data_IF_077721575728
#
_entry.id   IF_077721575728
#
_cell.length_a   1.000
_cell.length_b   1.000
_cell.length_c   1.000
_cell.angle_alpha   90.00
_cell.angle_beta   90.00
_cell.angle_gamma   90.00
#
_symmetry.space_group_name_H-M   'P 1'
#
loop_
_entity.id
_entity.type
_entity.pdbx_description
1 polymer ?
#
# COMPACT_ATOMS: atom_id res chain seq x y z
N UNK A 1 -26.12 3.31 -2.23
CA UNK A 1 -25.49 2.01 -2.05
C UNK A 1 -24.51 2.03 -0.68
N UNK A 2 -25.08 1.82 0.01
CA UNK A 2 -24.60 1.70 1.26
C UNK A 2 -23.37 0.51 1.59
N UNK A 3 -22.14 0.81 1.35
CA UNK A 3 -20.96 -0.17 1.20
C UNK A 3 -21.05 -1.19 2.19
N UNK A 4 -20.57 -2.54 2.29
CA UNK A 4 -20.56 -2.97 4.13
C UNK A 4 -19.77 -2.55 4.90
N UNK A 5 -18.20 -2.17 4.09
CA UNK A 5 -17.08 -1.95 5.36
C UNK A 5 -17.44 -0.64 5.93
N UNK A 6 -17.15 -0.22 7.07
CA UNK A 6 -17.61 0.69 7.96
C UNK A 6 -15.95 1.28 8.03
N UNK A 7 -15.64 3.01 8.58
CA UNK A 7 -14.96 3.61 8.19
C UNK A 7 -13.25 3.10 9.21
N UNK A 8 -13.84 2.36 10.84
CA UNK A 8 -12.74 2.00 11.47
C UNK A 8 -12.28 0.73 10.91
N UNK A 9 -13.17 -0.25 9.92
CA UNK A 9 -12.75 -1.06 9.60
C UNK A 9 -12.12 -1.08 8.27
N UNK A 10 -11.74 -0.63 7.42
CA UNK A 10 -11.04 0.13 6.64
C UNK A 10 -9.55 0.94 6.89
N UNK A 11 -9.81 2.12 7.72
CA UNK A 11 -8.21 2.46 8.37
C UNK A 11 -7.88 1.50 9.42
N UNK A 12 -8.66 0.52 10.10
CA UNK A 12 -7.66 -0.99 9.73
C UNK A 12 -6.86 -1.13 9.64
N UNK A 13 -7.79 -2.54 8.03
CA UNK A 13 -6.94 -2.90 7.09
C UNK A 13 -6.02 -1.92 6.09
N UNK A 14 -5.73 -0.76 6.18
CA UNK A 14 -4.87 0.33 5.49
C UNK A 14 -3.75 0.22 6.87
N UNK A 15 -3.86 0.12 7.54
CA UNK A 15 -3.11 -0.33 8.90
C UNK A 15 -2.13 -1.21 8.73
N UNK A 16 -3.02 -2.67 8.48
CA UNK A 16 -2.41 -3.94 7.99
C UNK A 16 -1.18 -3.95 6.55
N UNK A 17 -2.00 -3.00 5.89
CA UNK A 17 -1.73 -2.48 4.67
C UNK A 17 -0.18 -2.25 4.94
N UNK A 18 -0.26 -1.04 5.47
CA UNK A 18 0.85 -0.05 5.98
C UNK A 18 2.06 -1.72 6.81
N UNK A 19 1.92 -2.05 7.62
CA UNK A 19 3.06 -2.79 8.41
C UNK A 19 3.38 -4.20 7.23
N UNK A 20 2.52 -4.63 6.46
CA UNK A 20 2.80 -5.50 5.71
C UNK A 20 3.55 -5.17 4.32
N UNK A 21 3.55 -3.98 4.02
CA UNK A 21 4.57 -3.24 3.05
C UNK A 21 5.82 -2.90 3.14
N UNK A 22 5.93 -2.28 4.90
CA UNK A 22 7.35 -2.08 5.54
C UNK A 22 8.03 -3.63 5.90
N UNK A 23 6.98 -4.49 6.13
CA UNK A 23 7.38 -5.95 6.71
C UNK A 23 7.97 -6.06 5.38
N UNK A 24 7.37 -6.13 4.74
CA UNK A 24 7.78 -6.97 2.88
C UNK A 24 9.51 -5.91 2.78
N UNK A 25 9.75 -4.50 2.72
CA UNK A 25 10.96 -3.79 2.76
C UNK A 25 11.72 -4.40 4.06
N UNK A 26 11.61 -4.24 5.03
CA UNK A 26 12.57 -4.63 5.63
C UNK A 26 13.19 -6.27 5.64
N UNK A 27 12.11 -6.75 5.21
CA UNK A 27 12.58 -8.22 4.92
C UNK A 27 13.69 -8.76 2.99
N UNK A 28 13.38 -7.53 2.55
CA UNK A 28 13.72 -7.10 1.43
C UNK A 28 15.42 -6.51 2.20
N UNK A 29 15.33 -5.61 2.47
CA UNK A 29 17.03 -5.28 3.12
C UNK A 29 17.75 -6.14 3.90
N UNK A 30 17.21 -6.72 5.07
CA UNK A 30 17.66 -8.21 5.81
C UNK A 30 18.52 -8.85 4.40
N UNK A 31 17.32 -9.56 3.50
CA UNK A 31 17.82 -10.18 2.42
C UNK A 31 19.32 -9.78 1.48
N UNK A 32 19.00 -8.05 1.31
CA UNK A 32 19.97 -7.85 0.70
C UNK A 32 21.54 -7.28 1.32
N UNK A 33 21.57 -7.20 2.85
CA UNK A 33 22.62 -7.26 3.98
C UNK A 33 23.08 -9.32 3.86
N UNK A 34 22.23 -10.11 3.58
CA UNK A 34 22.82 -11.18 4.08
C UNK A 34 23.49 -12.01 2.98
N UNK A 35 22.41 -11.65 1.62
CA UNK A 35 23.07 -12.71 0.39
C UNK A 35 23.54 -11.50 -0.85
N UNK A 36 23.10 -10.47 -0.53
CA UNK A 36 23.83 -9.13 -1.42
C UNK A 36 22.69 -8.41 -2.88
N UNK A 37 21.82 -9.50 -2.46
CA UNK A 37 20.38 -9.29 -3.28
C UNK A 37 19.02 -8.95 -2.39
N UNK A 38 18.32 -7.92 -2.97
CA UNK A 38 16.92 -7.55 -2.13
C UNK A 38 16.04 -8.38 -2.84
N UNK A 39 14.97 -8.54 -1.75
CA UNK A 39 13.51 -9.11 -2.64
C UNK A 39 13.62 -8.91 -3.58
N UNK A 40 13.20 -7.45 -3.50
CA UNK A 40 12.79 -6.41 -4.62
C UNK A 40 13.73 -5.80 -5.28
N UNK A 41 13.87 -4.80 -6.30
CA UNK A 41 14.03 -3.58 -6.43
C UNK A 41 13.92 -2.37 -6.32
N UNK A 42 12.73 -2.16 -5.47
CA UNK A 42 11.83 -1.12 -4.67
C UNK A 42 13.21 -0.41 -4.01
N UNK A 43 13.00 0.79 -4.09
CA UNK A 43 14.23 2.11 -3.63
C UNK A 43 13.20 1.86 -2.37
N UNK A 44 14.00 0.56 -0.91
CA UNK A 44 13.40 0.95 -0.09
C UNK A 44 13.34 2.00 1.29
N UNK A 45 14.47 3.32 0.91
CA UNK A 45 14.59 4.41 1.90
C UNK A 45 13.14 5.16 1.29
N UNK A 46 13.23 5.48 0.03
CA UNK A 46 12.28 6.48 -0.13
C UNK A 46 10.79 5.25 -0.48
N UNK A 47 10.71 4.08 0.08
CA UNK A 47 9.08 3.55 -0.40
C UNK A 47 9.22 3.37 1.25
N UNK A 48 9.91 3.94 2.33
CA UNK A 48 9.83 3.79 3.95
C UNK A 48 8.99 5.10 4.07
N UNK A 49 9.30 6.01 3.60
CA UNK A 49 9.33 7.33 4.23
C UNK A 49 8.05 7.68 3.50
N UNK A 50 7.84 6.87 2.05
CA UNK A 50 6.20 7.38 2.19
C UNK A 50 4.90 6.53 2.60
N UNK A 51 5.49 5.49 3.31
CA UNK A 51 4.53 4.40 4.30
C UNK A 51 4.72 5.34 5.14
N UNK A 52 5.65 6.06 6.07
CA UNK A 52 5.42 7.10 7.61
C UNK A 52 4.53 8.09 7.14
N UNK A 53 4.65 9.33 5.47
CA UNK A 53 3.71 9.72 5.21
C UNK A 53 2.23 9.26 4.90
N UNK A 54 2.05 7.86 4.57
CA UNK A 54 1.16 7.64 4.31
C UNK A 54 -0.21 7.12 5.82
N UNK A 55 1.16 6.55 6.61
CA UNK A 55 0.51 6.11 7.92
C UNK A 55 0.01 7.50 8.74
N UNK A 56 0.77 8.56 8.54
CA UNK A 56 0.08 9.81 9.47
C UNK A 56 -0.77 10.35 8.77
N UNK A 57 -1.00 10.17 7.14
CA UNK A 57 -2.89 10.56 6.88
C UNK A 57 -3.54 9.63 7.73
N UNK A 58 -3.22 8.44 7.69
CA UNK A 58 -4.51 7.33 8.26
C UNK A 58 -4.75 8.21 9.72
N UNK A 59 -4.44 9.49 10.16
CA UNK A 59 -5.20 9.24 11.89
C UNK A 59 -5.80 10.74 11.56
N UNK A 60 -5.71 11.20 10.22
CA UNK A 60 -7.09 12.60 9.82
C UNK A 60 -8.36 11.66 10.35
N UNK A 61 -8.71 10.79 9.82
CA UNK A 61 -10.46 10.62 10.31
C UNK A 61 -10.39 10.54 11.97
N UNK A 62 -9.60 10.44 12.56
CA UNK A 62 -9.74 10.75 14.03
C UNK A 62 -9.70 12.02 14.46
N UNK A 63 -9.14 12.73 14.16
CA UNK A 63 -9.06 14.24 14.07
C UNK A 63 -10.19 14.81 13.58
N UNK A 64 -11.45 14.01 12.75
CA UNK A 64 -12.39 14.39 12.48
C UNK A 64 -12.05 15.02 10.85
N UNK A 65 -11.02 15.06 10.44
CA UNK A 65 -10.70 15.81 9.34
C UNK A 65 -10.78 14.77 7.84
N UNK A 66 -12.16 14.04 7.93
CA UNK A 66 -12.38 13.36 6.85
C UNK A 66 -12.13 13.28 5.39
N UNK A 67 -12.27 15.02 4.93
CA UNK A 67 -12.35 15.18 3.55
C UNK A 67 -10.67 15.40 3.45
N UNK A 68 -9.78 15.13 4.04
CA UNK A 68 -8.16 15.73 4.00
C UNK A 68 -7.98 13.94 3.68
N UNK A 69 -8.05 13.64 4.81
CA UNK A 69 -7.96 11.95 5.06
C UNK A 69 -8.54 11.46 3.33
N UNK A 70 -9.41 11.59 2.82
CA UNK A 70 -10.05 11.04 1.31
C UNK A 70 -8.65 11.58 0.83
N UNK A 71 -8.60 12.86 0.02
CA UNK A 71 -7.12 13.53 -0.68
C UNK A 71 -6.50 12.66 -0.48
N UNK A 72 -6.09 12.82 0.95
CA UNK A 72 -4.71 11.64 0.92
C UNK A 72 -4.27 10.23 0.57
N UNK A 73 -5.60 10.16 0.02
CA UNK A 73 -5.71 8.53 -0.62
C UNK A 73 -5.15 8.66 -1.93
N UNK A 74 -5.37 10.15 -2.30
CA UNK A 74 -5.28 9.92 -3.94
C UNK A 74 -3.87 9.98 -4.42
N UNK A 75 -2.80 10.88 -3.68
CA UNK A 75 -1.61 10.36 -3.87
C UNK A 75 -1.55 8.74 -3.77
N UNK A 76 -1.76 7.94 -2.94
CA UNK A 76 -1.89 6.89 -2.32
C UNK A 76 -1.92 5.53 -3.54
N UNK A 77 -3.03 6.49 -4.54
CA UNK A 77 -3.57 5.09 -5.75
C UNK A 77 -2.17 5.29 -6.45
N UNK A 78 -2.02 6.73 -6.66
CA UNK A 78 -0.86 6.78 -7.98
C UNK A 78 0.37 6.29 -7.57
N UNK A 79 1.07 6.10 -6.03
CA UNK A 79 2.25 5.31 -5.93
C UNK A 79 1.81 3.59 -5.60
N UNK A 80 1.03 3.48 -5.19
CA UNK A 80 0.67 2.11 -4.79
C UNK A 80 -0.14 1.23 -5.90
N UNK A 81 -0.90 1.71 -6.81
CA UNK A 81 -1.59 0.90 -7.84
C UNK A 81 -1.07 1.28 -9.02
N UNK A 82 -0.21 2.87 -9.40
CA UNK A 82 0.42 3.14 -10.23
C UNK A 82 1.90 2.38 -10.01
N UNK A 83 2.32 2.86 -9.27
CA UNK A 83 3.83 2.09 -9.03
C UNK A 83 4.21 0.67 -8.54
N UNK A 84 2.97 0.92 -7.92
CA UNK A 84 3.62 -0.77 -6.56
C UNK A 84 2.94 -2.05 -7.68
N UNK A 85 1.52 -1.74 -8.37
CA UNK A 85 1.10 -2.61 -9.42
C UNK A 85 1.12 -2.45 -10.48
N UNK A 86 0.66 -1.49 -11.45
CA UNK A 86 0.65 -1.51 -12.64
C UNK A 86 1.93 -1.92 -13.14
N UNK A 87 2.84 -0.89 -12.84
CA UNK A 87 4.74 -0.46 -13.02
C UNK A 87 5.58 -2.27 -12.78
N UNK A 88 4.63 -2.83 -11.86
CA UNK A 88 5.74 -3.70 -11.59
C UNK A 88 4.91 -5.13 -12.60
N UNK A 89 3.63 -5.18 -12.88
CA UNK A 89 3.13 -6.10 -13.79
C UNK A 89 3.69 -5.55 -15.20
N UNK A 90 4.05 -4.69 -16.03
CA UNK A 90 4.43 -4.00 -17.10
C UNK A 90 5.68 -4.59 -16.61
N UNK A 91 6.70 -4.21 -15.63
CA UNK A 91 8.58 -4.43 -15.71
C UNK A 91 8.33 -5.91 -15.60
N UNK A 92 7.92 -7.32 -15.58
CA UNK A 92 7.37 -8.48 -14.97
C UNK A 92 7.40 -8.92 -16.91
N UNK A 93 6.56 -8.77 -17.46
CA UNK A 93 6.18 -9.08 -18.66
C UNK A 93 7.18 -8.54 -19.83
N UNK A 94 7.91 -7.45 -19.42
CA UNK A 94 8.70 -6.88 -20.46
C UNK A 94 10.11 -8.07 -19.91
N UNK A 95 10.45 -7.78 -18.58
CA UNK A 95 11.97 -8.18 -17.83
C UNK A 95 11.88 -9.46 -17.57
N UNK A 96 10.97 -10.11 -16.97
CA UNK A 96 10.54 -11.15 -16.56
C UNK A 96 11.01 -10.96 -14.72
N UNK A 97 11.73 -11.63 -14.28
CA UNK A 97 11.99 -11.77 -12.64
C UNK A 97 13.48 -10.66 -12.25
N UNK A 98 13.96 -10.13 -13.34
CA UNK A 98 15.15 -9.39 -13.23
C UNK A 98 14.93 -8.17 -12.22
N UNK A 99 13.63 -7.39 -12.18
CA UNK A 99 13.37 -6.43 -10.76
C UNK A 99 13.12 -7.61 -9.30
N UNK A 100 12.73 -8.88 -9.59
CA UNK A 100 12.54 -9.64 -7.83
C UNK A 100 13.68 -10.93 -7.83
N UNK A 101 13.80 -11.11 -6.49
CA UNK A 101 14.39 -12.04 -6.15
C UNK A 101 13.87 -13.44 -6.84
N UNK A 102 12.23 -13.74 -7.02
CA UNK A 102 12.02 -14.99 -7.51
C UNK A 102 10.47 -14.44 -7.65
N UNK A 103 9.22 -15.73 -8.25
CA UNK A 103 8.10 -15.48 -8.63
C UNK A 103 7.58 -14.94 -7.37
N UNK A 104 7.93 -15.85 -6.16
CA UNK A 104 6.56 -15.63 -5.09
C UNK A 104 7.21 -14.23 -4.17
N UNK A 105 8.45 -13.51 -4.26
CA UNK A 105 8.63 -12.64 -4.23
C UNK A 105 7.68 -11.15 -4.99
N UNK A 106 7.80 -11.37 -6.07
CA UNK A 106 6.87 -10.51 -6.99
C UNK A 106 4.96 -10.94 -7.08
N UNK A 107 4.92 -12.11 -6.20
CA UNK A 107 3.32 -12.07 -6.46
C UNK A 107 3.13 -11.94 -5.20
N UNK A 108 4.26 -11.39 -3.97
CA UNK A 108 3.97 -10.85 -2.76
C UNK A 108 3.86 -9.47 -2.51
N UNK A 109 4.80 -9.00 -3.33
CA UNK A 109 5.11 -7.51 -3.67
C UNK A 109 3.95 -6.90 -4.50
N UNK A 110 3.10 -7.13 -4.84
CA UNK A 110 1.96 -6.78 -5.75
C UNK A 110 1.10 -7.18 -5.27
N UNK A 111 0.54 -8.30 -4.96
CA UNK A 111 -0.38 -8.25 -3.90
C UNK A 111 -0.87 -7.56 -2.82
N UNK A 112 0.33 -7.22 -1.99
CA UNK A 112 0.36 -6.39 -1.06
C UNK A 112 0.25 -4.83 -1.40
N UNK A 113 0.41 -4.73 -2.44
CA UNK A 113 0.01 -3.09 -3.01
C UNK A 113 -1.42 -3.29 -3.86
N UNK A 114 -1.58 -4.32 -4.58
CA UNK A 114 -3.43 -4.14 -4.87
C UNK A 114 -4.23 -4.13 -3.82
N UNK A 115 -4.04 -4.64 -2.57
CA UNK A 115 -4.88 -4.76 -1.24
C UNK A 115 -4.75 -3.34 -0.94
N UNK A 116 -3.47 -2.83 -0.53
CA UNK A 116 -4.02 -1.37 -0.07
C UNK A 116 -4.19 -0.33 -1.42
N UNK A 117 -4.21 -0.82 -2.49
CA UNK A 117 -5.03 -0.03 -3.32
C UNK A 117 -6.29 -0.01 -3.50
N UNK A 118 -7.13 -1.47 -3.86
CA UNK A 118 -8.54 -1.17 -3.12
C UNK A 118 -8.80 -0.49 -2.09
N UNK A 119 -8.02 -0.63 -0.93
CA UNK A 119 -8.49 -0.25 0.38
C UNK A 119 -8.50 1.67 0.16
N UNK A 120 -7.19 2.23 -0.68
CA UNK A 120 -6.86 3.31 -0.62
C UNK A 120 -8.17 3.93 -1.87
N UNK A 121 -8.89 2.97 -2.78
CA UNK A 121 -9.54 3.46 -3.93
C UNK A 121 -11.25 3.29 -2.95
N UNK A 122 -11.36 2.68 -2.40
CA UNK A 122 -12.68 2.67 -1.26
C UNK A 122 -12.55 4.40 -0.46
N UNK A 123 -11.70 4.36 0.05
CA UNK A 123 -11.49 5.99 0.85
C UNK A 123 -11.42 6.70 0.23
N UNK A 124 -10.82 7.15 -0.82
CA UNK A 124 -10.92 8.47 -1.62
C UNK A 124 -12.02 8.55 -2.23
N UNK A 125 -12.81 7.45 -2.92
CA UNK A 125 -14.48 7.50 -3.49
C UNK A 125 -15.39 7.70 -2.25
N UNK A 126 -15.01 7.66 -1.15
CA UNK A 126 -16.09 7.66 0.10
C UNK A 126 -17.13 6.35 -0.16
N UNK A 127 -16.74 4.89 -0.61
CA UNK A 127 -17.67 3.91 -0.55
C UNK A 127 -17.55 3.36 1.01
N UNK A 128 -17.64 3.73 1.89
CA UNK A 128 -17.46 3.36 2.81
C UNK A 128 -18.80 4.13 4.40
N UNK A 129 -18.91 3.32 4.92
CA UNK A 129 -20.43 3.77 6.46
C UNK A 129 -19.17 4.42 7.37
N UNK A 130 -19.16 5.63 7.94
CA UNK A 130 -19.31 6.00 8.86
C UNK A 130 -19.56 5.63 10.44
N UNK A 131 -19.01 5.56 10.87
CA UNK A 131 -18.98 5.19 12.18
C UNK A 131 -20.08 5.90 13.11
N UNK A 132 -21.41 4.92 13.48
CA UNK A 132 -22.49 6.20 14.31
C UNK A 132 -23.02 6.62 12.98
N UNK A 133 -23.32 5.94 11.98
CA UNK A 133 -24.38 7.04 10.97
C UNK A 133 -25.42 5.63 11.24
N UNK A 134 -26.82 6.07 10.91
CA UNK A 134 -27.85 4.96 11.13
C UNK A 134 -27.75 4.15 9.89
#
# INVERSE_FOLDING_TARGET
MSWPLHLRVLVRLQWVFAALAVGFLIASAARAAIVGAPLSAANIPASIGLFVLYAASLFLPRAGRLGWYRLAMIPALVFFGGGGVIANVLRYAENGLESYASVTAFVIAVGINAFGTILNLIAALGLFRKDGSP
#
